data_IF_093741669566
#
_entry.id   IF_093741669566
#
_cell.length_a   1.000
_cell.length_b   1.000
_cell.length_c   1.000
_cell.angle_alpha   90.00
_cell.angle_beta   90.00
_cell.angle_gamma   90.00
#
_symmetry.space_group_name_H-M   'P 1'
#
loop_
_entity.id
_entity.type
_entity.pdbx_description
1 polymer ?
#
# COMPACT_ATOMS: atom_id res chain seq x y z
N UNK A 1 -74.76 -36.50 -59.86
CA UNK A 1 -75.59 -36.61 -60.70
C UNK A 1 -75.69 -37.86 -61.42
N UNK A 2 -76.65 -38.87 -61.51
CA UNK A 2 -76.13 -39.94 -61.91
C UNK A 2 -77.36 -39.80 -63.68
N UNK A 3 -76.98 -40.37 -64.32
CA UNK A 3 -78.18 -40.23 -65.70
C UNK A 3 -78.85 -40.86 -65.50
N UNK A 4 -80.58 -40.04 -66.40
CA UNK A 4 -81.88 -40.50 -66.01
C UNK A 4 -82.45 -40.19 -64.75
N UNK A 5 -83.32 -40.78 -64.62
CA UNK A 5 -84.83 -40.07 -63.35
C UNK A 5 -84.98 -41.58 -62.36
N UNK A 6 -85.27 -41.22 -61.33
CA UNK A 6 -85.94 -42.55 -60.49
C UNK A 6 -87.37 -41.94 -60.58
N UNK A 7 -88.12 -43.05 -60.43
CA UNK A 7 -90.02 -42.97 -60.02
C UNK A 7 -89.59 -44.29 -58.66
N UNK A 8 -89.94 -43.39 -57.59
CA UNK A 8 -90.07 -44.09 -56.00
C UNK A 8 -91.58 -43.81 -55.94
N UNK A 9 -92.40 -45.05 -54.81
CA UNK A 9 -93.53 -45.28 -54.30
C UNK A 9 -93.17 -45.68 -53.01
N UNK A 10 -94.05 -44.73 -52.85
CA UNK A 10 -94.19 -44.88 -51.23
C UNK A 10 -94.51 -46.53 -50.50
N UNK A 11 -93.99 -46.78 -49.78
CA UNK A 11 -94.08 -48.16 -48.86
C UNK A 11 -93.59 -49.42 -50.03
N UNK A 12 -93.15 -49.05 -51.22
CA UNK A 12 -92.43 -49.99 -51.93
C UNK A 12 -90.81 -50.07 -51.53
N UNK A 13 -90.19 -51.12 -51.74
CA UNK A 13 -88.88 -51.75 -52.20
C UNK A 13 -88.74 -51.67 -53.86
N UNK A 14 -89.13 -51.86 -54.65
CA UNK A 14 -88.91 -51.16 -55.96
C UNK A 14 -88.80 -49.84 -56.78
N UNK A 15 -87.93 -50.12 -57.05
CA UNK A 15 -87.31 -48.50 -57.67
C UNK A 15 -86.94 -48.77 -58.81
N UNK A 16 -88.02 -48.23 -59.98
CA UNK A 16 -88.06 -48.12 -61.63
C UNK A 16 -87.27 -46.59 -61.73
N UNK A 17 -86.43 -46.80 -63.00
CA UNK A 17 -85.48 -45.69 -63.45
C UNK A 17 -85.77 -45.56 -64.86
N UNK A 18 -85.69 -44.40 -65.66
CA UNK A 18 -86.00 -43.85 -66.72
C UNK A 18 -84.97 -43.24 -67.59
N UNK A 19 -83.97 -43.83 -68.38
CA UNK A 19 -82.80 -43.17 -68.71
C UNK A 19 -81.63 -43.59 -67.99
N UNK A 20 -81.92 -44.68 -67.13
CA UNK A 20 -80.77 -44.84 -65.34
C UNK A 20 -80.28 -46.03 -66.73
N UNK A 21 -78.53 -46.63 -66.07
CA UNK A 21 -78.03 -47.40 -66.18
C UNK A 21 -77.44 -48.00 -65.43
N UNK A 22 -78.54 -48.78 -64.57
CA UNK A 22 -78.22 -49.21 -62.96
C UNK A 22 -77.24 -50.42 -62.83
N UNK A 23 -76.94 -51.21 -63.59
CA UNK A 23 -76.02 -52.57 -63.89
C UNK A 23 -74.51 -51.69 -64.11
N UNK A 24 -74.42 -51.12 -64.23
CA UNK A 24 -72.93 -50.35 -64.62
C UNK A 24 -72.93 -48.84 -63.80
N UNK A 25 -74.07 -48.26 -62.50
CA UNK A 25 -73.42 -47.21 -62.37
C UNK A 25 -73.57 -47.79 -60.79
N UNK A 26 -74.31 -48.95 -60.93
CA UNK A 26 -74.14 -49.54 -58.85
C UNK A 26 -74.17 -50.75 -59.10
N UNK A 27 -73.59 -51.69 -57.89
CA UNK A 27 -73.61 -52.62 -57.32
C UNK A 27 -74.71 -52.90 -56.17
N UNK A 28 -75.07 -53.95 -55.93
CA UNK A 28 -75.63 -54.38 -54.77
C UNK A 28 -75.18 -53.80 -53.28
N UNK A 29 -75.54 -53.70 -52.40
CA UNK A 29 -75.18 -52.82 -51.38
C UNK A 29 -74.46 -51.23 -51.27
N UNK A 30 -74.66 -50.54 -52.41
CA UNK A 30 -74.46 -49.37 -52.60
C UNK A 30 -75.61 -48.60 -52.40
N UNK A 31 -75.71 -46.99 -52.41
CA UNK A 31 -76.20 -46.03 -51.75
C UNK A 31 -76.89 -45.32 -52.97
N UNK A 32 -78.58 -45.03 -52.92
CA UNK A 32 -78.56 -43.97 -53.86
C UNK A 32 -79.22 -42.62 -53.13
N UNK A 33 -78.65 -41.91 -53.00
CA UNK A 33 -79.09 -40.33 -52.81
C UNK A 33 -80.10 -39.32 -53.74
N UNK A 34 -81.37 -39.03 -52.86
CA UNK A 34 -82.33 -38.59 -53.75
C UNK A 34 -83.04 -37.26 -52.82
N UNK A 35 -82.99 -36.49 -53.38
CA UNK A 35 -84.01 -35.84 -52.55
C UNK A 35 -85.17 -35.42 -53.12
N UNK A 36 -86.38 -35.45 -52.59
CA UNK A 36 -87.66 -35.43 -52.51
C UNK A 36 -88.26 -34.58 -51.98
N UNK A 37 -89.12 -33.30 -52.06
CA UNK A 37 -89.65 -32.51 -50.86
C UNK A 37 -88.75 -31.97 -50.29
N UNK A 38 -87.74 -31.52 -50.67
CA UNK A 38 -86.64 -30.69 -50.21
C UNK A 38 -85.67 -31.62 -49.21
N UNK A 39 -86.53 -32.92 -48.81
CA UNK A 39 -85.42 -34.01 -47.90
C UNK A 39 -84.62 -34.95 -48.58
N UNK A 40 -83.20 -34.78 -48.51
CA UNK A 40 -82.37 -36.18 -48.92
C UNK A 40 -83.02 -37.19 -48.17
N UNK A 41 -82.83 -38.36 -48.96
CA UNK A 41 -83.48 -40.27 -48.75
C UNK A 41 -82.02 -41.06 -48.99
N UNK A 42 -81.64 -41.65 -48.18
CA UNK A 42 -80.10 -42.42 -48.60
C UNK A 42 -80.54 -44.01 -48.53
N UNK A 43 -80.73 -44.20 -49.44
CA UNK A 43 -81.67 -45.70 -49.93
C UNK A 43 -80.60 -46.64 -50.01
N UNK A 44 -80.23 -47.86 -49.15
CA UNK A 44 -79.03 -48.78 -49.38
C UNK A 44 -80.02 -49.82 -50.64
N UNK A 45 -79.49 -49.95 -51.61
CA UNK A 45 -79.62 -51.04 -52.91
C UNK A 45 -79.16 -52.01 -52.64
N UNK A 46 -80.51 -53.37 -52.52
CA UNK A 46 -80.40 -54.67 -52.10
C UNK A 46 -80.02 -55.39 -53.39
N UNK A 47 -80.99 -55.40 -54.42
CA UNK A 47 -80.05 -55.92 -56.01
C UNK A 47 -80.21 -54.85 -56.90
N UNK A 48 -79.78 -55.14 -57.89
CA UNK A 48 -79.90 -54.11 -59.50
C UNK A 48 -80.95 -55.56 -59.91
N UNK A 49 -81.97 -55.44 -60.42
CA UNK A 49 -82.58 -56.55 -61.02
C UNK A 49 -82.10 -56.21 -62.90
N UNK A 50 -82.34 -54.83 -63.11
CA UNK A 50 -81.40 -54.60 -64.75
C UNK A 50 -81.11 -53.06 -64.55
N UNK A 51 -81.52 -52.78 -66.19
CA UNK A 51 -80.81 -50.86 -66.23
C UNK A 51 -81.62 -50.26 -65.69
N UNK A 52 -83.28 -50.58 -65.51
CA UNK A 52 -84.20 -49.66 -65.47
C UNK A 52 -84.74 -50.26 -63.78
N UNK A 53 -84.46 -51.29 -62.91
CA UNK A 53 -85.44 -52.04 -62.05
C UNK A 53 -84.11 -51.88 -61.24
N UNK A 54 -84.16 -51.69 -59.40
CA UNK A 54 -83.71 -51.88 -58.72
C UNK A 54 -84.18 -52.44 -57.25
N UNK A 55 -84.13 -53.18 -56.61
CA UNK A 55 -84.57 -53.39 -55.16
C UNK A 55 -83.68 -52.43 -54.14
N UNK A 56 -84.35 -51.93 -53.09
CA UNK A 56 -84.12 -51.28 -51.71
C UNK A 56 -84.33 -52.34 -50.86
N UNK A 57 -83.14 -52.35 -49.86
CA UNK A 57 -82.59 -52.85 -48.43
C UNK A 57 -84.25 -52.91 -47.61
N UNK A 58 -84.35 -51.56 -47.63
CA UNK A 58 -85.66 -51.39 -47.01
C UNK A 58 -86.99 -50.35 -48.01
N UNK A 59 -87.95 -50.89 -47.76
CA UNK A 59 -89.30 -50.03 -48.43
C UNK A 59 -89.12 -48.57 -48.45
N UNK A 60 -89.74 -47.79 -49.49
CA UNK A 60 -89.41 -46.53 -49.27
C UNK A 60 -90.21 -45.85 -48.36
N UNK A 61 -89.72 -44.84 -47.45
CA UNK A 61 -90.66 -43.71 -46.50
C UNK A 61 -91.06 -42.88 -46.99
N UNK A 62 -90.66 -42.28 -48.11
CA UNK A 62 -91.07 -41.04 -48.60
C UNK A 62 -92.27 -40.83 -49.28
N UNK A 63 -92.70 -39.24 -49.65
CA UNK A 63 -93.62 -39.45 -50.71
C UNK A 63 -93.16 -39.77 -51.97
N UNK A 64 -94.22 -40.69 -52.69
CA UNK A 64 -94.11 -41.04 -54.15
C UNK A 64 -93.77 -39.99 -55.45
N UNK A 65 -92.84 -39.88 -55.70
CA UNK A 65 -92.17 -39.27 -56.79
C UNK A 65 -91.75 -39.60 -58.30
N UNK A 66 -92.16 -39.28 -58.82
CA UNK A 66 -92.01 -39.92 -60.49
C UNK A 66 -90.52 -38.51 -61.06
N UNK A 67 -89.96 -39.05 -61.56
CA UNK A 67 -89.00 -38.29 -62.56
C UNK A 67 -87.51 -37.71 -61.50
N UNK A 68 -87.45 -37.96 -60.00
CA UNK A 68 -86.51 -37.74 -59.30
C UNK A 68 -85.14 -37.66 -59.36
N UNK A 69 -84.54 -36.70 -59.58
CA UNK A 69 -82.98 -36.76 -59.48
C UNK A 69 -81.80 -37.23 -59.01
N UNK A 70 -81.09 -38.07 -58.99
CA UNK A 70 -80.61 -39.45 -58.34
C UNK A 70 -78.95 -39.26 -58.03
N UNK A 71 -78.21 -39.67 -57.45
CA UNK A 71 -76.57 -39.83 -57.49
C UNK A 71 -76.25 -41.45 -56.88
N UNK A 72 -75.49 -42.38 -57.13
CA UNK A 72 -75.04 -43.28 -56.67
C UNK A 72 -73.78 -43.04 -55.86
N UNK A 73 -74.00 -43.49 -54.71
CA UNK A 73 -72.51 -43.23 -53.63
C UNK A 73 -72.33 -44.60 -53.19
N UNK A 74 -71.09 -44.94 -53.72
CA UNK A 74 -70.31 -46.26 -53.85
C UNK A 74 -70.33 -47.31 -52.38
N UNK A 75 -70.88 -47.87 -51.96
CA UNK A 75 -70.30 -48.35 -50.46
C UNK A 75 -69.36 -47.94 -50.07
N UNK A 76 -68.19 -48.57 -51.00
CA UNK A 76 -66.71 -47.94 -50.65
C UNK A 76 -66.40 -46.43 -50.20
N UNK A 77 -66.96 -45.70 -50.40
CA UNK A 77 -66.96 -44.31 -50.60
C UNK A 77 -67.70 -44.10 -49.01
N UNK A 78 -68.89 -44.24 -48.65
CA UNK A 78 -69.44 -44.21 -47.51
C UNK A 78 -68.60 -45.00 -46.37
N UNK A 79 -68.13 -46.10 -46.21
CA UNK A 79 -67.53 -47.01 -45.45
C UNK A 79 -66.05 -45.82 -45.51
N UNK A 80 -65.44 -45.30 -46.26
CA UNK A 80 -63.91 -44.92 -46.50
C UNK A 80 -64.44 -43.45 -45.45
N UNK A 81 -65.41 -42.57 -45.27
CA UNK A 81 -65.80 -41.71 -44.91
C UNK A 81 -65.88 -41.81 -43.16
N UNK A 82 -66.60 -42.47 -43.24
CA UNK A 82 -66.51 -42.96 -41.99
C UNK A 82 -65.56 -43.60 -41.01
N UNK A 83 -64.84 -44.43 -42.10
CA UNK A 83 -63.20 -45.18 -41.00
C UNK A 83 -62.16 -43.99 -40.81
N UNK A 84 -62.89 -42.52 -41.80
CA UNK A 84 -61.41 -41.53 -41.62
C UNK A 84 -62.18 -40.69 -40.78
N UNK A 85 -63.38 -41.00 -40.44
CA UNK A 85 -63.80 -39.79 -39.32
C UNK A 85 -63.40 -40.34 -38.11
N UNK A 86 -63.64 -42.10 -37.67
CA UNK A 86 -63.16 -42.76 -36.47
C UNK A 86 -61.75 -42.37 -36.47
N UNK A 87 -60.77 -42.51 -37.55
CA UNK A 87 -59.46 -42.42 -37.57
C UNK A 87 -59.03 -41.00 -37.24
N UNK A 88 -59.60 -39.78 -37.48
CA UNK A 88 -59.46 -38.40 -37.09
C UNK A 88 -59.82 -38.18 -35.47
N UNK A 89 -60.88 -39.11 -34.99
CA UNK A 89 -61.49 -38.61 -33.92
C UNK A 89 -60.71 -39.76 -33.15
N UNK A 90 -59.92 -40.86 -33.41
CA UNK A 90 -59.02 -41.43 -32.43
C UNK A 90 -57.40 -40.36 -32.39
N UNK A 91 -57.48 -40.31 -33.06
CA UNK A 91 -56.11 -39.08 -33.21
C UNK A 91 -55.97 -38.02 -32.66
N UNK A 92 -57.11 -37.46 -32.40
CA UNK A 92 -57.42 -36.48 -31.79
C UNK A 92 -57.83 -36.35 -30.02
N UNK A 93 -58.57 -37.65 -29.67
CA UNK A 93 -58.47 -37.99 -28.80
C UNK A 93 -57.36 -38.93 -27.99
N UNK A 94 -56.04 -39.54 -29.10
CA UNK A 94 -54.88 -39.68 -28.37
C UNK A 94 -53.92 -38.15 -28.09
N UNK A 95 -54.12 -36.93 -28.88
CA UNK A 95 -53.55 -35.79 -28.74
C UNK A 95 -54.01 -35.52 -27.27
N UNK A 96 -55.32 -35.34 -27.02
CA UNK A 96 -56.17 -35.12 -25.52
C UNK A 96 -55.37 -35.56 -24.72
N UNK A 97 -55.41 -37.54 -24.86
CA UNK A 97 -54.44 -37.90 -23.82
C UNK A 97 -53.36 -37.13 -23.37
N UNK A 98 -52.28 -37.49 -24.50
CA UNK A 98 -51.08 -37.11 -24.43
C UNK A 98 -50.71 -35.31 -23.84
N UNK A 99 -51.72 -34.76 -24.16
CA UNK A 99 -51.67 -33.31 -23.41
C UNK A 99 -51.43 -33.74 -21.76
N UNK A 100 -52.71 -34.54 -21.79
CA UNK A 100 -53.51 -34.51 -19.68
C UNK A 100 -51.64 -35.46 -19.61
N UNK A 101 -51.11 -36.08 -20.01
CA UNK A 101 -49.98 -36.99 -19.45
C UNK A 101 -49.05 -36.11 -19.33
N UNK A 102 -48.24 -34.91 -20.37
CA UNK A 102 -47.53 -33.95 -20.66
C UNK A 102 -47.70 -33.32 -19.03
N UNK A 103 -49.06 -32.19 -19.33
CA UNK A 103 -49.31 -31.26 -17.92
C UNK A 103 -49.20 -32.17 -16.46
N UNK A 104 -49.32 -33.62 -15.92
CA UNK A 104 -49.20 -34.24 -15.30
C UNK A 104 -47.44 -34.38 -14.52
N UNK A 105 -46.87 -34.33 -16.03
CA UNK A 105 -45.53 -34.66 -15.86
C UNK A 105 -44.88 -33.07 -15.68
N UNK A 106 -45.17 -32.20 -15.92
CA UNK A 106 -44.44 -30.89 -16.22
C UNK A 106 -45.09 -30.47 -14.55
N UNK A 107 -46.40 -30.57 -14.16
CA UNK A 107 -46.75 -30.46 -12.79
C UNK A 107 -45.91 -30.94 -11.64
N UNK A 108 -45.61 -32.43 -11.45
CA UNK A 108 -45.48 -33.35 -10.78
C UNK A 108 -43.74 -33.37 -10.92
N UNK A 109 -43.00 -33.21 -12.18
CA UNK A 109 -41.65 -33.64 -12.17
C UNK A 109 -40.61 -32.59 -11.15
N UNK A 110 -39.70 -33.04 -10.90
CA UNK A 110 -38.58 -32.39 -10.08
C UNK A 110 -37.09 -32.30 -11.46
N UNK A 111 -37.35 -33.04 -12.05
CA UNK A 111 -36.13 -33.15 -13.40
C UNK A 111 -36.71 -32.42 -14.70
N UNK A 112 -36.09 -33.35 -15.62
CA UNK A 112 -36.56 -33.32 -17.37
C UNK A 112 -37.81 -34.44 -17.14
N UNK A 113 -38.31 -33.98 -18.04
CA UNK A 113 -39.63 -34.29 -18.57
C UNK A 113 -39.57 -34.39 -20.20
N UNK A 114 -40.43 -35.64 -20.72
CA UNK A 114 -40.67 -35.11 -22.18
C UNK A 114 -42.25 -35.61 -22.57
N UNK A 115 -42.32 -34.32 -22.87
CA UNK A 115 -43.60 -33.35 -23.65
C UNK A 115 -44.05 -34.09 -24.97
N UNK A 116 -44.95 -35.02 -25.54
CA UNK A 116 -45.57 -35.86 -26.83
C UNK A 116 -46.41 -34.84 -26.89
N UNK A 117 -46.52 -34.78 -28.33
CA UNK A 117 -47.43 -33.62 -29.32
C UNK A 117 -47.89 -34.71 -29.88
N UNK A 118 -49.24 -33.66 -30.55
CA UNK A 118 -50.53 -34.63 -31.13
C UNK A 118 -49.73 -35.45 -32.83
N UNK A 119 -48.71 -34.19 -33.32
CA UNK A 119 -48.14 -35.07 -34.44
C UNK A 119 -47.01 -36.26 -34.20
N UNK A 120 -47.20 -36.81 -33.35
CA UNK A 120 -45.99 -38.04 -32.56
C UNK A 120 -44.75 -37.41 -32.43
N UNK A 121 -44.40 -36.01 -32.32
CA UNK A 121 -42.86 -35.21 -32.09
C UNK A 121 -43.00 -35.31 -30.60
N UNK A 122 -41.79 -34.82 -30.32
CA UNK A 122 -41.29 -34.88 -28.51
C UNK A 122 -40.48 -33.60 -28.28
N UNK A 123 -40.67 -33.25 -27.17
CA UNK A 123 -39.67 -32.04 -26.90
C UNK A 123 -39.33 -32.74 -25.31
N UNK A 124 -37.78 -32.38 -24.92
CA UNK A 124 -37.63 -32.64 -23.33
C UNK A 124 -36.99 -31.54 -22.78
N UNK A 125 -37.71 -31.38 -22.28
CA UNK A 125 -37.36 -30.08 -20.98
C UNK A 125 -37.81 -30.00 -19.62
N UNK A 126 -37.22 -28.68 -18.58
CA UNK A 126 -37.61 -29.41 -17.14
C UNK A 126 -39.02 -29.24 -16.64
N UNK A 127 -39.31 -29.83 -15.87
CA UNK A 127 -40.78 -29.79 -14.81
C UNK A 127 -40.83 -28.21 -14.38
N UNK A 128 -41.88 -28.08 -13.67
CA UNK A 128 -41.69 -27.10 -12.73
C UNK A 128 -40.93 -27.08 -11.47
N UNK A 129 -41.16 -28.39 -10.79
CA UNK A 129 -40.22 -28.89 -9.33
C UNK A 129 -38.64 -28.54 -9.80
N UNK A 130 -38.35 -28.48 -10.91
CA UNK A 130 -36.75 -28.63 -11.42
C UNK A 130 -36.43 -27.33 -11.23
N UNK A 131 -36.70 -26.59 -11.92
CA UNK A 131 -37.05 -24.48 -11.86
C UNK A 131 -36.98 -24.50 -10.76
N UNK A 132 -38.18 -24.80 -9.66
CA UNK A 132 -38.06 -24.30 -8.66
C UNK A 132 -36.67 -24.34 -7.64
N UNK A 133 -36.24 -26.02 -7.72
CA UNK A 133 -35.00 -26.23 -7.43
C UNK A 133 -34.10 -25.76 -7.58
N UNK A 134 -33.77 -25.21 -8.78
CA UNK A 134 -33.17 -24.47 -9.39
C UNK A 134 -32.91 -22.86 -8.88
N UNK A 135 -33.88 -22.31 -8.71
CA UNK A 135 -34.15 -20.89 -7.97
C UNK A 135 -33.71 -21.02 -7.17
N UNK A 136 -34.47 -21.93 -6.11
CA UNK A 136 -34.05 -22.13 -4.46
C UNK A 136 -32.61 -22.00 -4.56
N UNK A 137 -31.88 -23.25 -4.81
CA UNK A 137 -30.22 -23.17 -5.30
C UNK A 137 -30.10 -21.85 -5.39
N UNK A 138 -30.27 -21.06 -6.45
CA UNK A 138 -29.37 -19.82 -6.91
C UNK A 138 -29.98 -18.84 -5.71
N UNK A 139 -30.97 -18.60 -4.88
CA UNK A 139 -31.27 -17.78 -3.72
C UNK A 139 -30.44 -18.11 -2.98
N UNK A 140 -30.14 -19.39 -2.46
CA UNK A 140 -29.62 -19.51 -1.02
C UNK A 140 -28.04 -19.45 -1.68
N UNK A 141 -27.36 -19.80 -2.91
CA UNK A 141 -26.01 -19.06 -3.04
C UNK A 141 -25.76 -17.41 -3.19
N UNK A 142 -26.69 -16.62 -3.67
CA UNK A 142 -26.89 -15.14 -3.27
C UNK A 142 -26.84 -15.05 -1.61
N UNK A 143 -27.57 -15.30 -1.11
CA UNK A 143 -27.34 -15.22 0.78
C UNK A 143 -26.06 -15.95 1.29
N UNK A 144 -25.53 -16.96 0.63
CA UNK A 144 -24.28 -17.01 1.05
C UNK A 144 -23.21 -16.15 1.18
N UNK A 145 -23.23 -15.71 -0.25
CA UNK A 145 -22.26 -14.81 -1.06
C UNK A 145 -22.65 -13.15 0.19
N UNK A 146 -23.41 -12.93 0.04
CA UNK A 146 -24.07 -11.79 0.82
C UNK A 146 -23.46 -11.64 2.38
N UNK A 147 -23.81 -13.10 3.03
CA UNK A 147 -23.00 -13.34 4.28
C UNK A 147 -21.25 -13.25 4.56
N UNK A 148 -21.10 -13.89 3.22
CA UNK A 148 -19.69 -13.96 3.60
C UNK A 148 -18.63 -12.91 3.37
N UNK A 149 -19.18 -11.89 2.14
CA UNK A 149 -19.19 -10.52 1.73
C UNK A 149 -19.45 -9.70 3.21
N UNK A 150 -20.45 -9.93 3.93
CA UNK A 150 -20.42 -8.81 4.74
C UNK A 150 -19.01 -9.23 5.69
N UNK A 151 -18.85 -10.45 5.89
CA UNK A 151 -17.87 -10.60 6.87
C UNK A 151 -16.61 -10.30 6.41
N UNK A 152 -16.29 -10.15 5.54
CA UNK A 152 -15.04 -9.43 4.82
C UNK A 152 -14.43 -8.20 4.51
N UNK A 153 -16.13 -7.59 4.63
CA UNK A 153 -16.26 -6.12 4.41
C UNK A 153 -16.44 -5.18 5.59
N UNK A 154 -16.60 -5.91 7.15
CA UNK A 154 -16.43 -5.20 8.08
C UNK A 154 -14.85 -5.14 8.55
N UNK A 155 -15.19 -3.13 7.99
CA UNK A 155 -13.93 -2.41 7.73
C UNK A 155 -13.34 -2.08 9.10
N UNK A 156 -14.66 -2.43 10.64
CA UNK A 156 -14.02 -2.28 11.69
C UNK A 156 -13.68 -3.14 12.41
N UNK A 157 -13.52 -4.25 11.73
CA UNK A 157 -12.78 -5.45 12.70
C UNK A 157 -10.92 -5.64 12.16
N UNK A 158 -10.97 -4.52 11.51
CA UNK A 158 -9.34 -4.44 10.71
C UNK A 158 -8.74 -3.33 11.34
N UNK A 159 -9.40 -2.68 12.29
CA UNK A 159 -8.75 -1.32 13.04
C UNK A 159 -8.71 -0.23 12.26
N UNK A 160 -7.85 0.91 13.30
CA UNK A 160 -7.96 2.62 12.34
C UNK A 160 -7.46 2.59 11.36
N UNK A 161 -6.11 1.56 11.23
CA UNK A 161 -4.93 1.76 10.41
C UNK A 161 -5.35 1.26 8.58
N UNK A 162 -6.28 -0.02 9.28
CA UNK A 162 -6.58 -0.14 7.89
C UNK A 162 -7.58 0.57 6.65
N UNK A 163 -7.82 1.55 7.52
CA UNK A 163 -8.54 2.94 6.76
C UNK A 163 -7.65 4.53 6.44
N UNK A 164 -6.46 4.00 6.93
CA UNK A 164 -5.88 4.88 6.53
C UNK A 164 -4.66 4.63 4.92
N UNK A 165 -4.53 5.55 4.25
CA UNK A 165 -3.87 5.17 2.34
C UNK A 165 -2.29 5.66 3.66
N UNK A 166 -1.72 4.54 2.86
CA UNK A 166 0.04 4.07 3.18
C UNK A 166 1.05 5.96 2.46
N UNK A 167 1.74 6.05 2.52
CA UNK A 167 2.70 7.66 2.22
C UNK A 167 3.02 6.96 0.67
N UNK A 168 2.80 7.64 -0.45
CA UNK A 168 3.17 7.68 -1.66
C UNK A 168 4.63 7.89 -1.90
N UNK A 169 5.33 8.37 -0.97
CA UNK A 169 7.23 8.54 -1.39
C UNK A 169 7.63 8.96 0.36
N UNK A 170 9.19 8.75 0.13
CA UNK A 170 9.39 8.82 1.61
C UNK A 170 9.81 10.38 2.34
N UNK A 171 9.49 11.15 1.22
CA UNK A 171 9.20 12.47 2.15
C UNK A 171 7.35 13.04 2.15
N UNK A 172 6.79 11.96 1.71
CA UNK A 172 5.19 12.56 2.22
C UNK A 172 4.72 13.09 3.10
N UNK A 173 4.14 14.46 3.13
CA UNK A 173 3.49 15.47 3.89
C UNK A 173 2.34 15.18 4.73
N UNK A 174 1.39 14.30 3.51
CA UNK A 174 -0.20 14.21 3.60
C UNK A 174 -0.63 14.06 4.93
N UNK A 175 -1.08 14.55 5.58
CA UNK A 175 -1.96 14.13 6.95
C UNK A 175 -2.71 13.27 6.80
N UNK A 176 -2.50 12.19 8.10
CA UNK A 176 -3.34 11.14 8.23
C UNK A 176 -2.79 9.89 7.43
N UNK A 177 -1.48 9.71 6.55
CA UNK A 177 -0.94 8.58 6.26
C UNK A 177 -0.47 7.72 7.22
N UNK A 178 -0.36 6.83 6.81
CA UNK A 178 0.63 4.95 7.23
C UNK A 178 1.90 5.30 6.85
N UNK A 179 3.24 5.50 7.81
CA UNK A 179 4.60 5.49 7.75
C UNK A 179 4.99 3.66 7.41
N UNK A 180 5.75 3.85 6.11
CA UNK A 180 6.57 2.80 6.23
C UNK A 180 8.14 3.31 6.34
N UNK A 181 8.93 1.92 6.37
CA UNK A 181 10.59 2.11 6.44
C UNK A 181 10.92 2.37 5.52
N UNK A 182 11.94 3.26 6.16
CA UNK A 182 12.43 4.76 5.16
C UNK A 182 11.62 5.94 4.94
N UNK A 183 10.73 6.05 5.26
CA UNK A 183 9.80 7.21 5.65
C UNK A 183 10.46 8.01 6.60
N UNK A 184 10.86 9.03 5.84
CA UNK A 184 11.63 10.42 6.43
C UNK A 184 13.10 9.85 7.35
N UNK A 185 13.58 8.90 6.93
CA UNK A 185 14.69 8.33 7.54
C UNK A 185 14.90 7.27 8.69
N UNK A 186 13.00 6.99 8.92
CA UNK A 186 13.03 5.97 9.86
C UNK A 186 13.23 4.55 9.05
N UNK A 187 14.47 4.08 10.02
CA UNK A 187 14.12 2.47 10.02
C UNK A 187 15.28 2.47 8.32
N UNK A 188 15.66 3.21 7.31
CA UNK A 188 16.85 3.59 6.39
C UNK A 188 17.37 4.49 6.01
N UNK A 189 18.24 4.81 6.08
CA UNK A 189 19.26 5.60 5.59
C UNK A 189 18.24 6.95 4.34
N UNK A 190 18.11 8.28 4.49
CA UNK A 190 18.16 9.11 3.82
C UNK A 190 19.25 9.88 3.55
N UNK A 191 19.26 10.29 2.51
CA UNK A 191 20.74 11.48 2.05
C UNK A 191 19.55 12.66 1.73
N UNK A 192 19.50 13.77 2.57
CA UNK A 192 19.20 15.22 2.22
C UNK A 192 19.75 16.16 1.28
N UNK A 193 19.01 16.30 0.70
CA UNK A 193 19.59 17.64 0.09
C UNK A 193 19.45 19.10 1.01
N UNK A 194 20.58 20.07 0.06
CA UNK A 194 20.34 21.71 0.54
C UNK A 194 19.00 22.03 0.72
N UNK A 195 18.24 21.90 -0.31
CA UNK A 195 17.53 21.81 -0.65
C UNK A 195 15.98 21.90 1.10
N UNK A 196 16.37 20.57 1.03
CA UNK A 196 15.24 20.28 1.79
C UNK A 196 15.65 20.62 3.72
N UNK A 197 16.80 20.41 3.62
CA UNK A 197 17.52 21.26 5.15
C UNK A 197 17.28 22.92 5.21
N UNK A 198 17.43 23.28 3.94
CA UNK A 198 17.49 25.49 3.73
C UNK A 198 15.76 25.20 4.17
N UNK A 199 14.64 24.33 4.22
CA UNK A 199 13.19 24.45 3.70
C UNK A 199 12.73 24.07 5.06
N UNK A 200 11.96 24.22 5.71
CA UNK A 200 10.88 24.15 6.92
C UNK A 200 9.68 23.02 5.79
N UNK A 201 9.38 23.32 4.99
CA UNK A 201 8.40 23.13 4.36
C UNK A 201 8.53 21.53 4.00
N UNK A 202 10.06 21.03 4.25
CA UNK A 202 10.47 19.47 3.92
C UNK A 202 10.06 18.70 5.27
N UNK A 203 8.98 19.41 6.24
CA UNK A 203 8.88 18.26 7.36
C UNK A 203 10.02 17.91 8.35
N UNK A 204 9.57 17.32 9.55
CA UNK A 204 10.42 16.39 9.86
C UNK A 204 11.13 15.16 9.61
N UNK A 205 12.46 15.14 9.58
CA UNK A 205 12.73 13.88 9.25
C UNK A 205 14.68 13.47 9.84
N UNK A 206 14.66 12.35 10.00
CA UNK A 206 16.32 11.83 10.15
C UNK A 206 16.66 11.53 8.60
N UNK A 207 17.97 11.67 8.43
CA UNK A 207 19.06 12.25 7.48
C UNK A 207 20.07 11.98 7.85
N UNK A 208 20.56 11.37 6.64
CA UNK A 208 22.23 11.56 6.28
C UNK A 208 22.77 12.99 5.09
N UNK A 209 23.69 13.20 5.51
CA UNK A 209 24.15 14.30 4.77
C UNK A 209 25.59 14.25 4.01
N UNK A 210 25.93 14.70 2.62
CA UNK A 210 27.55 14.36 1.88
C UNK A 210 28.42 15.19 2.12
N UNK A 211 28.10 16.26 3.33
CA UNK A 211 29.23 17.19 2.96
C UNK A 211 29.07 18.27 1.96
N UNK A 212 29.91 19.16 2.26
CA UNK A 212 30.07 20.44 0.83
C UNK A 212 29.35 21.59 0.64
N UNK A 213 28.18 21.29 1.29
CA UNK A 213 26.95 22.32 1.13
C UNK A 213 26.60 22.99 2.46
N UNK A 214 24.98 22.87 2.78
CA UNK A 214 24.78 23.12 4.70
C UNK A 214 25.61 22.68 5.54
N UNK A 215 25.66 21.70 5.65
CA UNK A 215 26.93 20.97 6.27
C UNK A 215 28.34 20.91 5.40
N UNK A 216 29.04 21.12 6.06
CA UNK A 216 30.25 21.26 5.44
C UNK A 216 30.69 19.57 5.94
N UNK A 217 30.58 19.24 6.68
CA UNK A 217 30.72 17.77 6.80
C UNK A 217 29.78 16.47 6.92
N UNK A 218 30.50 15.10 6.21
CA UNK A 218 29.66 14.03 6.30
C UNK A 218 28.96 13.86 7.20
N UNK A 219 27.74 13.13 7.53
CA UNK A 219 27.35 13.06 8.54
C UNK A 219 26.01 12.35 9.15
N UNK A 220 25.27 12.96 10.01
CA UNK A 220 23.66 12.26 10.32
C UNK A 220 23.27 13.30 11.09
N UNK A 221 21.68 13.54 10.92
CA UNK A 221 21.23 14.51 11.76
C UNK A 221 19.47 14.10 11.92
N UNK A 222 19.15 14.99 12.74
CA UNK A 222 17.29 15.08 12.47
C UNK A 222 16.88 16.38 12.52
N UNK A 223 15.87 16.91 12.06
CA UNK A 223 15.31 17.89 11.51
C UNK A 223 13.66 17.57 11.82
N UNK A 224 13.54 18.46 13.03
CA UNK A 224 12.51 19.14 13.86
C UNK A 224 11.62 20.14 13.54
N UNK A 225 10.64 19.63 13.08
CA UNK A 225 9.70 21.23 12.61
C UNK A 225 8.87 21.21 13.69
N UNK A 226 8.85 22.70 13.99
CA UNK A 226 7.58 23.43 15.14
C UNK A 226 6.51 23.95 14.03
N UNK A 227 6.83 24.08 12.97
CA UNK A 227 5.83 25.14 12.31
C UNK A 227 6.13 24.21 10.78
N UNK A 228 5.59 25.07 9.75
CA UNK A 228 5.97 25.15 8.51
C UNK A 228 6.97 26.13 7.91
N UNK A 229 7.30 27.02 8.73
CA UNK A 229 8.49 27.70 8.63
C UNK A 229 9.04 28.21 9.42
N UNK A 230 9.23 26.86 11.03
CA UNK A 230 10.16 26.84 11.76
C UNK A 230 10.06 25.78 11.69
N UNK A 231 11.78 25.49 12.17
CA UNK A 231 12.38 23.66 12.75
C UNK A 231 13.42 24.29 13.07
N UNK A 232 13.91 22.77 13.83
CA UNK A 232 15.28 22.77 14.44
C UNK A 232 16.12 21.59 13.65
N UNK A 233 17.31 21.40 13.89
CA UNK A 233 18.30 20.54 13.79
C UNK A 233 19.27 20.34 14.25
N UNK A 234 19.56 19.17 14.64
CA UNK A 234 20.65 18.73 15.35
C UNK A 234 21.49 17.54 13.96
N UNK A 235 23.11 17.98 13.81
CA UNK A 235 23.53 17.45 12.95
C UNK A 235 24.53 16.92 13.78
N UNK A 236 25.23 15.22 13.68
CA UNK A 236 26.40 15.15 14.04
C UNK A 236 27.32 14.64 12.73
N UNK A 237 28.41 15.30 12.83
CA UNK A 237 29.38 14.94 11.67
C UNK A 237 30.28 13.63 12.19
N UNK A 238 30.15 12.78 11.29
CA UNK A 238 30.66 11.76 11.27
C UNK A 238 31.95 11.30 11.37
N UNK A 239 33.37 11.98 11.16
CA UNK A 239 34.61 12.46 11.48
C UNK A 239 35.15 12.55 12.80
N UNK A 240 34.41 13.35 13.24
CA UNK A 240 34.76 14.46 14.57
C UNK A 240 33.62 14.52 15.93
N UNK A 241 32.35 13.64 15.45
CA UNK A 241 31.47 13.64 16.34
C UNK A 241 31.06 15.36 16.86
N UNK A 242 31.03 16.19 15.76
CA UNK A 242 30.95 17.62 15.72
C UNK A 242 29.14 17.86 15.93
N UNK A 243 28.65 18.28 17.11
CA UNK A 243 27.28 18.36 17.21
C UNK A 243 27.20 20.09 16.48
N UNK A 244 26.31 20.14 15.47
CA UNK A 244 25.78 21.46 15.08
C UNK A 244 23.85 21.91 15.11
N UNK A 245 23.58 22.80 15.87
CA UNK A 245 22.25 23.24 15.76
C UNK A 245 22.11 24.38 14.83
N UNK A 246 21.11 23.84 13.84
CA UNK A 246 20.52 25.07 13.08
C UNK A 246 18.98 25.40 13.68
N UNK A 247 18.66 26.86 13.86
CA UNK A 247 17.56 27.25 13.97
C UNK A 247 17.14 28.28 12.85
N UNK A 248 15.76 28.02 12.36
CA UNK A 248 15.14 28.53 11.70
C UNK A 248 14.05 29.89 12.07
N UNK A 249 14.23 30.81 12.74
CA UNK A 249 13.29 31.72 13.83
C UNK A 249 12.51 32.19 12.43
N UNK A 250 11.46 31.54 12.37
CA UNK A 250 10.27 32.56 11.90
C UNK A 250 10.66 33.41 10.69
N UNK A 251 10.97 32.60 9.23
CA UNK A 251 11.48 32.60 8.22
C UNK A 251 12.49 33.66 7.90
N UNK A 252 13.17 33.41 9.04
CA UNK A 252 14.64 34.09 8.95
C UNK A 252 15.97 32.72 8.48
N UNK A 253 17.51 33.45 8.28
CA UNK A 253 18.04 32.17 7.63
C UNK A 253 18.57 31.29 9.01
N UNK A 254 18.91 29.94 8.70
CA UNK A 254 19.27 29.21 9.52
C UNK A 254 20.35 29.95 10.14
N UNK A 255 20.17 29.76 11.62
CA UNK A 255 21.39 30.22 12.38
C UNK A 255 22.17 28.66 13.03
N UNK A 256 23.75 28.68 12.65
CA UNK A 256 24.60 28.02 12.97
C UNK A 256 24.86 28.49 14.62
N UNK A 257 24.51 27.19 15.10
CA UNK A 257 24.98 26.79 16.79
C UNK A 257 25.49 26.09 17.30
N UNK A 258 26.88 26.31 17.71
CA UNK A 258 27.78 25.07 17.80
C UNK A 258 27.76 24.17 19.01
N UNK A 259 27.69 23.42 19.61
CA UNK A 259 27.34 22.88 20.87
C UNK A 259 29.10 23.02 21.25
N UNK A 260 29.18 23.52 22.65
CA UNK A 260 29.96 23.13 23.81
C UNK A 260 29.99 21.65 24.53
N UNK A 261 31.07 21.23 24.69
CA UNK A 261 30.91 19.77 25.42
C UNK A 261 32.36 19.64 26.20
N UNK A 262 32.51 18.95 27.04
CA UNK A 262 33.93 18.80 28.10
C UNK A 262 35.04 18.03 26.78
N UNK A 263 34.62 17.40 25.63
CA UNK A 263 35.60 16.96 24.63
C UNK A 263 36.16 18.30 24.09
N UNK A 264 35.39 19.84 23.72
CA UNK A 264 35.59 20.71 23.24
C UNK A 264 35.84 22.35 23.92
N UNK A 265 35.65 21.85 25.18
CA UNK A 265 35.99 23.32 25.97
C UNK A 265 37.01 22.73 27.19
N UNK A 266 37.42 23.92 28.03
CA UNK A 266 38.38 23.51 29.00
C UNK A 266 37.69 24.35 30.08
N UNK A 267 37.21 23.78 31.13
CA UNK A 267 36.89 24.71 32.60
C UNK A 267 37.64 25.08 32.91
N UNK A 268 38.17 26.50 33.44
CA UNK A 268 38.80 27.21 34.15
C UNK A 268 38.89 27.06 35.64
N UNK A 269 40.05 27.53 36.35
CA UNK A 269 40.04 27.58 37.97
C UNK A 269 38.22 27.84 39.04
N UNK A 270 37.95 28.73 38.03
CA UNK A 270 37.13 29.80 38.36
C UNK A 270 35.72 29.17 37.85
N UNK A 271 35.41 28.10 37.09
CA UNK A 271 34.21 27.43 36.83
C UNK A 271 33.82 27.80 35.34
N UNK A 272 34.13 29.01 34.59
CA UNK A 272 33.85 29.65 33.25
C UNK A 272 34.60 27.96 32.15
N UNK A 273 33.57 28.10 31.49
CA UNK A 273 33.95 27.26 30.11
C UNK A 273 34.33 28.37 28.90
N UNK A 274 36.07 27.95 28.33
CA UNK A 274 36.84 28.33 27.44
C UNK A 274 37.08 27.19 26.47
N UNK A 275 36.75 27.99 24.83
CA UNK A 275 37.02 26.59 24.04
C UNK A 275 38.69 25.71 24.42
N UNK A 276 38.86 24.54 23.80
CA UNK A 276 39.28 23.35 24.11
C UNK A 276 41.01 23.86 22.89
N UNK A 277 42.12 23.78 23.93
CA UNK A 277 43.02 24.21 23.23
C UNK A 277 44.36 23.30 24.36
N UNK A 278 45.67 22.96 23.39
CA UNK A 278 46.39 21.78 24.04
C UNK A 278 47.00 22.77 25.63
N UNK A 279 46.67 22.04 26.65
CA UNK A 279 46.98 23.02 27.52
C UNK A 279 47.32 22.11 28.80
N UNK A 280 48.63 22.60 29.47
CA UNK A 280 49.59 22.04 30.61
C UNK A 280 49.41 23.01 31.72
N UNK A 281 49.27 22.05 32.79
CA UNK A 281 48.53 22.53 34.00
C UNK A 281 50.24 22.21 34.94
N UNK A 282 50.70 23.34 35.55
CA UNK A 282 51.89 23.34 36.47
C UNK A 282 51.46 23.45 37.74
N UNK A 283 52.24 22.60 38.48
CA UNK A 283 52.25 22.77 39.77
C UNK A 283 53.27 22.66 40.65
N UNK A 284 53.28 23.08 42.01
CA UNK A 284 54.60 23.56 42.75
C UNK A 284 55.86 22.79 42.40
N UNK A 285 55.68 21.43 42.53
CA UNK A 285 56.26 20.53 42.78
C UNK A 285 56.97 20.32 41.13
N UNK A 286 56.67 20.51 40.18
CA UNK A 286 56.73 20.40 38.94
C UNK A 286 55.92 19.16 38.08
N UNK A 287 55.14 18.88 39.19
CA UNK A 287 53.97 17.92 38.56
C UNK A 287 53.04 18.74 37.24
N UNK A 288 52.95 17.90 36.10
CA UNK A 288 51.62 18.35 35.53
C UNK A 288 50.71 17.74 35.49
N UNK A 289 49.19 18.13 34.94
CA UNK A 289 48.11 18.03 33.97
C UNK A 289 48.27 17.85 32.74
N UNK A 290 48.15 17.45 31.72
CA UNK A 290 48.13 17.52 30.41
C UNK A 290 46.67 16.93 30.12
N UNK A 291 45.76 17.47 29.07
CA UNK A 291 44.39 17.49 28.56
C UNK A 291 45.22 16.62 27.57
N UNK A 292 43.80 16.19 27.04
CA UNK A 292 43.98 15.23 25.62
C UNK A 292 44.77 15.64 24.29
N UNK A 293 45.16 16.72 24.18
CA UNK A 293 45.81 17.82 23.09
C UNK A 293 46.97 18.06 23.17
N UNK A 294 47.10 18.07 24.33
CA UNK A 294 48.59 18.36 24.58
C UNK A 294 49.49 17.16 25.28
N UNK A 295 48.67 15.95 25.61
CA UNK A 295 49.56 14.53 25.13
C UNK A 295 50.79 14.25 24.72
N UNK A 296 51.94 14.10 25.41
CA UNK A 296 53.23 13.89 24.94
C UNK A 296 54.42 15.01 25.28
N UNK A 297 53.72 16.46 25.79
CA UNK A 297 54.21 17.60 26.82
C UNK A 297 55.02 16.51 27.75
N UNK A 298 56.16 16.84 28.28
CA UNK A 298 56.62 16.53 29.34
C UNK A 298 57.28 18.16 30.34
N UNK A 299 56.51 18.10 31.25
CA UNK A 299 57.46 19.26 32.56
C UNK A 299 58.14 18.64 33.53
N UNK A 300 59.67 19.40 33.50
CA UNK A 300 60.41 19.92 34.04
C UNK A 300 60.71 20.57 34.97
N UNK A 301 60.58 20.52 36.10
CA UNK A 301 61.69 21.60 37.16
C UNK A 301 62.66 21.81 37.48
N UNK A 302 63.29 22.74 36.45
CA UNK A 302 64.50 23.09 36.78
C UNK A 302 65.03 24.47 38.19
N UNK A 303 64.59 24.49 38.30
CA UNK A 303 64.44 25.44 39.76
C UNK A 303 63.65 25.85 40.56
N UNK A 304 63.71 26.82 41.44
CA UNK A 304 63.00 27.39 42.27
C UNK A 304 61.89 28.22 41.32
N UNK A 305 60.63 28.13 40.77
CA UNK A 305 60.02 29.05 39.87
C UNK A 305 59.83 28.47 39.15
N UNK A 306 61.15 27.83 38.17
CA UNK A 306 61.21 27.78 36.78
C UNK A 306 60.69 26.32 36.44
N UNK A 307 59.75 26.45 35.16
CA UNK A 307 59.36 25.01 34.88
C UNK A 307 59.33 24.88 33.27
N UNK A 308 60.42 23.84 32.86
CA UNK A 308 60.16 23.53 31.52
C UNK A 308 59.35 23.04 31.10
N UNK A 309 58.54 23.07 30.06
CA UNK A 309 57.61 22.20 29.33
C UNK A 309 57.86 22.25 27.59
N UNK A 310 58.64 20.96 27.07
CA UNK A 310 58.60 20.04 26.54
C UNK A 310 57.95 19.31 25.84
N UNK A 311 58.54 19.28 24.28
CA UNK A 311 57.00 18.92 23.62
C UNK A 311 56.36 19.31 23.03
N UNK A 312 56.27 20.84 23.17
CA UNK A 312 55.50 22.02 21.99
C UNK A 312 56.41 22.27 21.03
N UNK A 313 55.41 23.47 20.71
CA UNK A 313 56.05 24.29 19.79
C UNK A 313 56.42 25.75 19.51
N UNK A 314 55.91 26.08 21.19
CA UNK A 314 56.07 26.93 21.46
C UNK A 314 54.93 27.41 22.29
N UNK A 315 53.92 28.30 22.35
CA UNK A 315 52.64 29.26 22.86
C UNK A 315 51.94 28.84 21.70
N UNK A 316 50.32 28.91 22.15
CA UNK A 316 49.49 28.77 20.71
C UNK A 316 49.18 30.27 20.57
N UNK A 317 49.03 30.13 19.03
CA UNK A 317 48.89 31.67 18.41
C UNK A 317 47.58 32.16 18.30
N UNK A 318 46.69 31.48 18.89
CA UNK A 318 45.17 32.34 19.02
C UNK A 318 45.28 32.77 20.26
N UNK A 319 44.97 34.19 20.21
CA UNK A 319 45.15 35.33 21.20
C UNK A 319 43.20 35.76 22.03
N UNK A 320 42.53 34.52 22.11
CA UNK A 320 41.36 34.43 22.59
C UNK A 320 41.76 33.91 24.04
N UNK A 321 42.90 33.79 24.21
CA UNK A 321 43.39 33.87 26.18
C UNK A 321 44.44 34.29 26.35
N UNK A 322 43.98 35.39 27.17
CA UNK A 322 45.19 36.20 27.70
C UNK A 322 46.26 37.55 26.63
N UNK A 323 45.23 37.39 25.49
CA UNK A 323 46.18 38.19 24.12
C UNK A 323 47.10 37.75 23.23
N UNK A 324 47.82 38.82 23.08
CA UNK A 324 49.09 38.57 22.03
C UNK A 324 50.50 37.91 22.54
N UNK A 325 50.25 38.72 23.99
CA UNK A 325 51.65 37.84 24.87
C UNK A 325 51.21 36.61 25.56
N UNK A 326 50.38 35.91 24.94
CA UNK A 326 50.68 34.41 25.61
C UNK A 326 49.53 33.89 26.32
N UNK A 327 48.84 32.55 26.22
CA UNK A 327 47.78 31.88 27.14
C UNK A 327 48.04 31.04 28.12
N UNK A 328 48.36 32.53 29.23
CA UNK A 328 48.34 31.94 30.74
C UNK A 328 47.43 32.13 31.55
N UNK A 329 46.76 31.44 32.20
CA UNK A 329 45.98 31.76 33.53
C UNK A 329 47.05 31.23 34.84
N UNK A 330 46.97 32.41 35.92
CA UNK A 330 47.99 32.60 36.92
C UNK A 330 46.86 32.17 38.33
N UNK A 331 47.19 31.88 39.11
CA UNK A 331 47.06 31.63 40.67
C UNK A 331 46.67 33.28 41.04
N UNK A 332 45.51 33.35 41.86
CA UNK A 332 44.73 34.21 42.19
C UNK A 332 44.57 34.23 43.53
N UNK A 333 44.13 35.09 44.40
CA UNK A 333 43.61 35.09 45.54
C UNK A 333 41.89 35.34 45.54
N UNK A 334 41.56 35.10 47.11
CA UNK A 334 40.19 35.58 46.66
C UNK A 334 39.59 36.87 46.40
N UNK A 335 40.11 37.91 46.20
CA UNK A 335 39.95 39.29 45.53
C UNK A 335 40.48 39.48 44.52
N UNK A 336 40.68 37.94 43.44
CA UNK A 336 41.01 38.02 42.26
C UNK A 336 42.34 38.80 42.04
N UNK A 337 43.33 39.12 43.02
CA UNK A 337 44.93 39.80 42.82
C UNK A 337 45.68 38.31 42.39
N UNK A 338 46.17 38.55 41.09
CA UNK A 338 47.61 37.85 41.25
C UNK A 338 48.67 37.50 41.92
N UNK A 339 48.67 36.10 42.85
CA UNK A 339 49.62 35.69 43.64
C UNK A 339 51.44 35.58 43.21
N UNK A 340 51.57 35.92 42.04
CA UNK A 340 52.92 35.32 41.27
C UNK A 340 52.99 36.34 40.22
N UNK A 341 54.03 36.99 39.87
CA UNK A 341 54.29 37.26 38.33
C UNK A 341 54.71 36.13 37.75
N UNK A 342 54.20 35.87 36.11
CA UNK A 342 54.93 35.19 34.97
C UNK A 342 55.75 35.79 34.60
N UNK A 343 56.89 35.02 34.04
CA UNK A 343 57.69 35.27 32.69
C UNK A 343 57.85 34.61 31.87
N UNK A 344 57.90 34.11 30.64
CA UNK A 344 58.55 33.10 29.96
C UNK A 344 59.12 33.56 28.95
N UNK A 345 59.72 32.12 28.67
CA UNK A 345 60.85 32.32 27.12
C UNK A 345 60.28 30.46 26.16
N UNK A 346 60.23 31.06 25.24
CA UNK A 346 59.87 30.14 24.14
C UNK A 346 61.59 30.12 23.71
N UNK A 347 61.83 28.94 23.91
CA UNK A 347 63.44 27.82 23.09
C UNK A 347 63.30 27.58 21.77
N UNK A 348 64.49 28.17 20.78
CA UNK A 348 64.59 27.54 19.40
C UNK A 348 63.64 26.33 19.00
N UNK A 349 63.68 25.48 19.96
CA UNK A 349 63.29 24.08 19.99
C UNK A 349 61.92 24.11 20.26
N UNK A 350 61.29 25.49 20.46
CA UNK A 350 60.09 25.43 20.79
C UNK A 350 59.19 25.08 22.05
N UNK A 351 60.26 24.75 23.12
CA UNK A 351 59.65 24.30 24.32
C UNK A 351 60.07 25.71 25.21
N UNK A 352 58.84 25.83 26.53
CA UNK A 352 58.13 26.85 26.81
C UNK A 352 58.77 26.71 28.43
N UNK A 353 59.88 27.93 28.79
CA UNK A 353 60.51 27.89 30.01
C UNK A 353 59.37 28.54 30.73
N UNK A 354 58.77 28.93 31.70
CA UNK A 354 57.93 29.51 32.72
C UNK A 354 58.68 29.75 33.85
N UNK A 355 58.67 31.29 34.40
CA UNK A 355 59.37 31.35 35.46
C UNK A 355 58.15 32.22 36.30
N UNK A 356 58.59 31.84 37.72
CA UNK A 356 57.12 32.55 38.60
C UNK A 356 58.07 33.30 39.60
N UNK A 357 57.03 34.47 40.05
CA UNK A 357 58.19 35.30 40.89
C UNK A 357 56.95 35.47 42.16
N UNK A 358 57.42 36.09 42.93
CA UNK A 358 56.51 36.71 44.30
C UNK A 358 56.07 37.55 43.64
N UNK A 359 54.52 37.84 44.01
CA UNK A 359 54.18 39.46 43.70
C UNK A 359 53.61 39.89 45.01
N UNK A 360 53.98 40.91 45.37
CA UNK A 360 52.95 41.40 46.41
C UNK A 360 52.38 42.68 46.12
N UNK A 361 51.42 43.29 46.95
CA UNK A 361 51.08 44.39 47.13
C UNK A 361 50.82 45.46 48.43
N UNK A 362 51.52 45.92 48.04
CA UNK A 362 51.90 46.75 49.37
C UNK A 362 50.57 48.45 49.93
N UNK A 363 49.79 48.47 48.49
CA UNK A 363 48.86 49.36 48.48
C UNK A 363 47.55 48.75 49.25
N UNK A 364 47.39 47.32 49.04
CA UNK A 364 46.52 46.75 49.84
C UNK A 364 46.18 46.65 51.20
N UNK A 365 44.93 46.35 51.53
CA UNK A 365 45.41 46.05 53.13
C UNK A 365 46.29 44.97 53.73
N UNK A 366 46.33 44.90 54.88
CA UNK A 366 47.67 43.96 55.03
C UNK A 366 47.18 42.29 55.50
N UNK A 367 46.00 42.10 55.57
CA UNK A 367 45.52 40.76 55.03
C UNK A 367 45.54 40.56 53.84
N UNK A 368 45.31 41.32 52.55
CA UNK A 368 45.74 40.86 50.72
C UNK A 368 47.00 41.68 50.41
N UNK A 369 48.22 42.01 51.40
CA UNK A 369 49.44 42.30 50.58
C UNK A 369 50.05 41.40 49.58
N UNK A 370 49.46 39.48 50.35
CA UNK A 370 50.66 38.56 49.52
C UNK A 370 51.43 38.63 50.68
N UNK A 371 52.15 39.03 51.22
CA UNK A 371 53.52 39.02 52.08
C UNK A 371 53.93 37.89 52.36
N UNK A 372 54.96 37.47 52.54
CA UNK A 372 55.64 35.94 53.08
C UNK A 372 56.50 36.51 53.55
N UNK A 373 57.28 35.45 54.59
CA UNK A 373 58.68 36.07 55.77
C UNK A 373 59.26 35.59 54.67
N UNK A 374 61.07 36.41 54.24
CA UNK A 374 61.64 35.82 53.64
C UNK A 374 61.56 35.72 51.95
N UNK A 375 60.59 36.33 51.79
CA UNK A 375 60.54 36.67 50.10
C UNK A 375 60.20 38.19 49.83
N UNK A 376 60.48 38.87 48.44
CA UNK A 376 60.68 39.85 48.64
C UNK A 376 59.61 39.78 47.67
N UNK A 377 58.90 41.19 46.86
CA UNK A 377 58.83 41.32 45.34
C UNK A 377 59.55 41.19 44.47
N UNK A 378 59.04 40.24 43.77
CA UNK A 378 60.01 39.37 42.12
C UNK A 378 60.83 38.81 42.65
N UNK A 379 61.20 38.54 43.98
CA UNK A 379 61.51 37.25 44.04
C UNK A 379 61.52 35.44 43.56
N UNK A 380 62.24 34.91 42.79
CA UNK A 380 61.68 33.12 42.72
C UNK A 380 61.32 32.77 43.47
N UNK A 381 60.17 32.03 42.62
CA UNK A 381 58.98 31.06 44.19
C UNK A 381 58.15 30.47 43.03
N UNK A 382 57.87 28.91 44.16
CA UNK A 382 57.26 28.19 43.30
C UNK A 382 55.42 28.41 43.27
N UNK A 383 54.90 27.82 41.83
CA UNK A 383 53.58 27.89 42.06
C UNK A 383 52.34 28.11 43.59
N UNK A 384 52.08 28.25 44.32
CA UNK A 384 51.41 28.14 45.37
C UNK A 384 51.04 26.85 45.45
N UNK A 385 51.04 25.62 46.64
CA UNK A 385 50.94 24.71 45.95
C UNK A 385 49.07 23.94 46.36
N UNK A 386 48.65 24.81 46.55
CA UNK A 386 46.96 24.58 46.68
C UNK A 386 46.60 25.44 45.34
N UNK A 387 47.28 25.67 44.28
CA UNK A 387 46.87 26.29 43.08
C UNK A 387 47.36 25.69 41.63
N UNK A 388 47.29 26.07 40.65
CA UNK A 388 48.08 25.77 39.26
C UNK A 388 48.23 26.97 38.33
N UNK A 389 49.77 26.89 37.51
CA UNK A 389 49.59 27.91 36.48
C UNK A 389 48.73 26.81 35.35
N UNK A 390 47.92 27.60 34.41
CA UNK A 390 47.77 26.72 33.26
C UNK A 390 48.35 27.55 31.95
N UNK A 391 49.17 26.55 31.38
CA UNK A 391 49.96 27.04 29.96
C UNK A 391 48.69 26.91 28.35
N UNK A 392 49.01 27.78 28.12
CA UNK A 392 48.18 27.20 26.70
C UNK A 392 49.34 26.98 25.74
N UNK A 393 49.96 25.54 24.83
CA UNK A 393 50.56 25.58 24.35
C UNK A 393 49.91 25.31 23.09
N UNK A 394 51.23 25.55 21.69
CA UNK A 394 51.09 24.97 20.16
C UNK A 394 51.81 23.41 20.30
N UNK A 395 50.83 22.97 19.27
CA UNK A 395 51.52 21.30 19.62
C UNK A 395 51.70 20.79 18.22
N UNK A 396 52.99 20.12 17.71
CA UNK A 396 53.16 19.79 16.49
C UNK A 396 52.26 19.21 15.65
N UNK A 397 52.51 18.75 14.68
CA UNK A 397 51.54 18.25 13.61
C UNK A 397 51.94 16.99 14.13
N UNK A 398 53.14 16.38 13.83
CA UNK A 398 53.15 14.99 14.37
C UNK A 398 53.09 14.71 15.59
N UNK A 399 52.35 15.35 16.69
CA UNK A 399 51.65 15.18 17.87
C UNK A 399 51.11 14.06 17.90
N UNK A 400 51.34 13.12 19.09
CA UNK A 400 50.05 11.87 19.55
C UNK A 400 48.71 12.00 19.09
N UNK A 401 48.10 13.38 19.34
CA UNK A 401 46.81 13.59 19.47
C UNK A 401 46.31 14.26 17.91
N UNK A 402 47.41 14.59 16.70
CA UNK A 402 47.01 14.98 15.61
C UNK A 402 47.46 13.90 14.95
N UNK A 403 48.28 12.77 15.22
CA UNK A 403 48.28 11.73 14.54
C UNK A 403 46.91 10.67 14.70
N UNK A 404 46.84 10.66 15.61
CA UNK A 404 45.55 9.88 15.96
C UNK A 404 44.48 10.26 14.74
N UNK A 405 44.02 12.14 15.10
CA UNK A 405 42.76 12.29 14.28
C UNK A 405 42.79 12.62 12.76
N UNK A 406 44.66 12.27 12.14
CA UNK A 406 44.95 12.12 10.82
C UNK A 406 44.98 10.43 10.30
N UNK A 407 44.98 9.81 11.27
CA UNK A 407 45.24 8.05 11.35
C UNK A 407 43.45 7.76 11.01
N UNK A 408 42.32 8.19 12.15
CA UNK A 408 41.25 8.11 11.74
C UNK A 408 40.99 8.72 10.32
N UNK A 409 41.18 9.83 9.86
CA UNK A 409 40.84 10.35 8.56
C UNK A 409 41.40 9.77 7.33
N UNK A 410 42.61 8.70 7.49
CA UNK A 410 42.99 8.19 6.91
C UNK A 410 41.93 6.76 6.28
N UNK A 411 41.79 5.92 7.28
CA UNK A 411 40.68 4.61 7.81
C UNK A 411 39.88 4.90 7.24
N UNK A 412 39.26 6.26 7.17
CA UNK A 412 37.62 6.36 6.81
C UNK A 412 37.56 6.76 5.49
N UNK A 413 38.51 7.37 4.78
CA UNK A 413 38.99 7.58 3.54
C UNK A 413 39.51 6.04 2.63
N UNK A 414 40.04 5.19 2.73
CA UNK A 414 40.15 4.06 2.70
C UNK A 414 38.95 3.08 2.94
N UNK A 415 37.89 3.04 3.61
CA UNK A 415 36.96 2.24 4.23
C UNK A 415 36.25 2.64 3.07
N UNK A 416 36.03 3.79 2.51
CA UNK A 416 35.28 4.47 1.15
C UNK A 416 35.53 3.93 -0.07
N UNK A 417 37.16 4.24 -0.27
CA UNK A 417 38.09 3.16 -1.45
C UNK A 417 37.39 2.28 -1.68
N UNK A 418 37.22 1.37 -0.61
CA UNK A 418 37.18 -0.17 -0.27
C UNK A 418 35.50 -0.28 -0.94
N UNK A 419 34.57 0.34 -0.37
CA UNK A 419 33.18 0.19 -0.54
C UNK A 419 32.95 1.07 -2.56
N UNK A 420 33.73 1.54 -2.91
CA UNK A 420 33.56 2.46 -3.98
C UNK A 420 34.31 0.93 -5.11
N UNK A 421 35.27 0.17 -4.61
CA UNK A 421 35.55 -0.74 -5.47
C UNK A 421 34.75 -1.69 -5.62
N UNK A 422 34.01 -2.55 -4.16
CA UNK A 422 33.12 -3.42 -4.10
C UNK A 422 32.06 -3.52 -5.15
N UNK A 423 31.61 -1.73 -5.77
CA UNK A 423 30.34 -1.69 -5.91
C UNK A 423 30.80 -1.94 -8.05
N UNK A 424 31.65 -2.03 -8.04
CA UNK A 424 32.44 -1.67 -9.96
C UNK A 424 32.87 -2.77 -10.14
N UNK A 425 32.59 -4.07 -9.26
CA UNK A 425 32.77 -5.76 -9.80
C UNK A 425 31.47 -6.70 -10.18
N UNK A 426 30.30 -5.73 -9.97
CA UNK A 426 29.15 -6.56 -10.20
C UNK A 426 28.61 -6.09 -11.49
N UNK A 427 29.15 -6.25 -12.71
CA UNK A 427 28.68 -6.22 -13.89
C UNK A 427 28.84 -6.95 -14.90
#
# INVERSE_FOLDING_TARGET
>A
MSAGTLTLTNSADAVTGSGTAFTTELAAGDFIVVTVGGVPYTLPVKAVNNNTSLTLVSAYTGPTQSGAAWSAVPRVALNMVTAALVAQSAEALRGLNYDKQNWQSIFSGSGNVTVKLPDGSSFTGPAWGGIATTLSGINQSINDIGTTLGEKADKKSLGTAAAKDIITSATDLTQGRVLTTGAFGLGKYKIATNAELNSAASGTMFFAYGGGGFYTDYGVGVKINYLDNINCQLFMAAGNLRLMGFSQPNGGAAQACTFYSTANTTKAADGTLKAASPVVKLFHDGRAELNLESEGCLVTRKGTGEYLIEGCTGLNADAAWGGVDGGFDIPKDRNRQPLIWLDYEVNTDGSVLVKTYHRTYPDAPEFARNERPGLNDGDPVDIPADQFVSVRVEMPQDSIWNQKQEATRIAMVEARMKEERTDGNNV
#
